data_IF_437593570447
#
_entry.id   IF_437593570447
#
_cell.length_a   1.000
_cell.length_b   1.000
_cell.length_c   1.000
_cell.angle_alpha   90.00
_cell.angle_beta   90.00
_cell.angle_gamma   90.00
#
_symmetry.space_group_name_H-M   'P 1'
#
loop_
_entity.id
_entity.type
_entity.pdbx_description
1 polymer ?
#
# COMPACT_ATOMS: atom_id res chain seq x y z
N UNK A 1 9.60 -14.15 -3.76
CA UNK A 1 8.47 -14.43 -2.57
C UNK A 1 7.34 -15.31 -2.83
N UNK A 2 7.92 -15.98 -3.79
CA UNK A 2 6.78 -17.31 -4.30
C UNK A 2 7.30 -18.74 -3.28
N UNK A 3 5.84 -19.01 -3.08
CA UNK A 3 5.72 -19.95 -2.19
C UNK A 3 5.59 -19.93 -0.38
N UNK A 4 6.12 -18.38 -0.27
CA UNK A 4 5.99 -18.23 1.08
C UNK A 4 4.83 -18.39 1.68
N UNK A 5 4.21 -19.28 3.08
CA UNK A 5 2.83 -19.70 3.86
C UNK A 5 2.23 -18.55 3.46
N UNK A 6 2.69 -17.32 4.07
CA UNK A 6 1.33 -16.03 4.43
C UNK A 6 0.82 -15.55 2.77
N UNK A 7 1.23 -16.28 1.82
CA UNK A 7 0.53 -15.34 0.63
C UNK A 7 -1.03 -16.28 0.60
N UNK A 8 -2.18 -15.71 -0.03
CA UNK A 8 -3.13 -15.91 -0.02
C UNK A 8 -3.66 -16.37 -1.29
N UNK A 9 -2.93 -15.96 -2.12
CA UNK A 9 -2.78 -16.25 -3.26
C UNK A 9 -1.28 -16.06 -3.97
N UNK A 10 -0.97 -16.91 -5.40
CA UNK A 10 0.53 -16.65 -5.73
C UNK A 10 0.60 -15.18 -6.49
N UNK A 11 1.92 -15.11 -6.45
CA UNK A 11 2.23 -13.57 -6.77
C UNK A 11 1.70 -13.31 -8.25
N UNK A 12 1.47 -11.88 -8.32
CA UNK A 12 0.75 -11.60 -9.80
C UNK A 12 1.23 -10.92 -10.64
N UNK A 13 1.84 -11.25 -11.78
CA UNK A 13 3.25 -10.16 -12.85
C UNK A 13 2.55 -9.49 -13.60
N UNK A 14 1.17 -9.94 -13.90
CA UNK A 14 -0.02 -9.01 -14.86
C UNK A 14 -0.39 -8.33 -14.73
N UNK A 15 -0.26 -6.83 -15.15
CA UNK A 15 -1.36 -5.85 -14.58
C UNK A 15 -2.76 -5.82 -14.50
N UNK A 16 -3.40 -6.70 -15.37
CA UNK A 16 -4.76 -6.56 -15.61
C UNK A 16 -4.96 -7.52 -14.79
N UNK A 17 -4.82 -8.66 -14.37
CA UNK A 17 -5.11 -9.58 -13.32
C UNK A 17 -4.84 -8.82 -11.98
N UNK A 18 -3.78 -7.75 -11.75
CA UNK A 18 -3.59 -7.44 -10.52
C UNK A 18 -5.06 -6.22 -9.99
N UNK A 19 -5.20 -5.39 -11.82
CA UNK A 19 -6.40 -4.65 -11.54
C UNK A 19 -7.81 -5.89 -11.20
N UNK A 20 -7.97 -6.87 -11.62
CA UNK A 20 -9.43 -7.70 -10.85
C UNK A 20 -8.88 -8.22 -9.60
N UNK A 21 -7.93 -8.40 -8.79
CA UNK A 21 -7.38 -8.78 -7.35
C UNK A 21 -7.61 -7.84 -6.31
N UNK A 22 -7.45 -6.23 -6.87
CA UNK A 22 -8.14 -5.57 -5.72
C UNK A 22 -9.52 -5.69 -6.15
N UNK A 23 -10.28 -5.42 -7.60
CA UNK A 23 -11.25 -5.52 -7.17
C UNK A 23 -12.25 -6.74 -6.64
N UNK A 24 -11.21 -8.38 -6.18
CA UNK A 24 -11.63 -8.63 -5.15
C UNK A 24 -11.50 -8.83 -3.78
N UNK A 25 -10.59 -7.38 -3.50
CA UNK A 25 -10.45 -7.14 -2.37
C UNK A 25 -11.37 -5.99 -1.41
N UNK A 26 -12.06 -5.22 -2.69
CA UNK A 26 -12.96 -4.38 -2.49
C UNK A 26 -13.98 -5.03 -2.34
N UNK A 27 -14.45 -6.72 -2.64
CA UNK A 27 -15.28 -7.08 -2.46
C UNK A 27 -15.57 -8.24 -1.25
N UNK A 28 -14.27 -7.98 -0.81
CA UNK A 28 -14.40 -8.78 0.41
C UNK A 28 -14.00 -8.02 1.83
N UNK A 29 -13.95 -6.22 1.46
CA UNK A 29 -13.69 -5.23 2.67
C UNK A 29 -15.40 -5.18 2.92
N UNK A 30 -15.92 -5.16 1.37
CA UNK A 30 -17.51 -4.78 1.54
C UNK A 30 -18.97 -6.36 2.47
N UNK A 31 -17.79 -7.48 2.18
CA UNK A 31 -17.99 -8.73 2.99
C UNK A 31 -17.80 -8.76 3.93
N UNK A 32 -17.22 -8.32 4.65
CA UNK A 32 -16.31 -8.21 6.35
C UNK A 32 -17.46 -7.11 6.67
N UNK A 33 -17.69 -5.60 6.12
CA UNK A 33 -19.00 -4.57 6.80
C UNK A 33 -20.16 -5.68 6.88
N UNK A 34 -20.60 -6.50 6.68
CA UNK A 34 -21.71 -7.36 6.48
C UNK A 34 -21.78 -8.05 7.24
N UNK A 35 -20.40 -8.61 7.61
CA UNK A 35 -20.20 -9.34 8.51
C UNK A 35 -20.34 -8.81 10.25
N UNK A 36 -19.47 -7.98 10.04
CA UNK A 36 -19.37 -6.89 11.55
C UNK A 36 -20.79 -6.31 11.68
N UNK A 37 -21.87 -5.87 10.76
CA UNK A 37 -22.55 -5.43 10.94
C UNK A 37 -24.03 -5.87 11.58
N UNK A 38 -23.93 -7.43 11.20
CA UNK A 38 -24.57 -8.48 11.60
C UNK A 38 -24.33 -8.84 12.89
N UNK A 39 -23.73 -8.67 13.41
CA UNK A 39 -22.56 -8.98 14.79
C UNK A 39 -22.73 -7.26 15.79
N UNK A 40 -22.96 -6.24 15.30
CA UNK A 40 -23.39 -5.24 15.75
C UNK A 40 -22.08 -4.82 16.32
N UNK A 41 -20.71 -4.84 15.42
CA UNK A 41 -19.04 -4.25 15.80
C UNK A 41 -18.89 -3.29 14.68
N UNK A 42 -17.81 -2.52 15.00
CA UNK A 42 -17.46 -1.45 14.48
C UNK A 42 -16.27 -1.57 13.67
N UNK A 43 -15.41 -2.44 13.69
CA UNK A 43 -13.82 -2.81 13.29
C UNK A 43 -13.85 -4.46 13.75
N UNK A 44 -12.70 -5.20 12.98
CA UNK A 44 -11.96 -6.54 12.66
C UNK A 44 -12.16 -6.86 14.26
N UNK A 45 -11.15 -5.80 15.43
CA UNK A 45 -10.88 -6.56 16.47
C UNK A 45 -11.77 -6.66 17.41
N UNK A 46 -13.11 -5.84 17.21
CA UNK A 46 -14.43 -6.15 17.68
C UNK A 46 -14.84 -7.30 17.34
N UNK A 47 -14.88 -7.91 16.35
CA UNK A 47 -15.54 -8.74 15.59
C UNK A 47 -14.64 -10.51 16.24
N UNK A 48 -13.39 -10.16 15.93
CA UNK A 48 -12.33 -11.21 16.35
C UNK A 48 -12.66 -11.68 17.93
N UNK A 49 -12.84 -10.63 18.01
CA UNK A 49 -13.10 -10.67 20.41
C UNK A 49 -14.31 -11.42 20.64
N UNK A 50 -15.41 -12.07 19.35
CA UNK A 50 -16.24 -12.32 19.86
C UNK A 50 -16.54 -13.32 19.02
N UNK A 51 -15.70 -14.01 17.99
CA UNK A 51 -15.92 -15.23 17.20
C UNK A 51 -14.69 -15.92 17.71
N UNK A 52 -15.26 -17.77 17.54
CA UNK A 52 -14.28 -18.44 17.46
C UNK A 52 -13.34 -18.64 15.73
N UNK A 53 -13.74 -18.61 14.98
CA UNK A 53 -13.08 -17.99 13.73
C UNK A 53 -12.48 -16.57 13.52
N UNK A 54 -11.59 -15.90 14.00
CA UNK A 54 -11.32 -14.62 13.56
C UNK A 54 -11.23 -14.49 11.92
N UNK A 55 -11.42 -13.16 11.75
CA UNK A 55 -11.18 -12.99 10.16
C UNK A 55 -9.81 -12.52 10.07
N UNK A 56 -9.02 -13.28 8.88
CA UNK A 56 -7.15 -12.59 9.25
C UNK A 56 -7.36 -11.48 8.31
N UNK A 57 -6.04 -9.90 9.04
CA UNK A 57 -5.66 -9.55 8.43
C UNK A 57 -5.23 -9.54 7.20
N UNK A 58 -5.54 -9.04 6.09
CA UNK A 58 -5.09 -8.65 4.58
C UNK A 58 -4.19 -7.58 4.75
N UNK A 59 -2.81 -8.17 4.10
CA UNK A 59 -1.84 -6.86 3.75
C UNK A 59 -1.90 -6.78 2.15
N UNK A 60 -2.34 -5.96 1.41
CA UNK A 60 -1.80 -5.96 -0.24
C UNK A 60 -0.76 -5.33 -0.51
N UNK A 61 0.39 -5.81 -1.04
CA UNK A 61 1.43 -5.38 -1.35
C UNK A 61 2.03 -5.13 -2.91
N UNK A 62 1.67 -3.82 -3.14
CA UNK A 62 2.26 -3.30 -4.41
C UNK A 62 3.17 -3.08 -4.84
N UNK A 63 4.36 -4.06 -5.68
CA UNK A 63 5.55 -3.83 -5.66
C UNK A 63 6.25 -2.37 -6.52
N UNK A 64 5.03 -2.34 -7.74
CA UNK A 64 5.55 -1.51 -9.06
C UNK A 64 4.32 -0.40 -9.59
N UNK A 65 3.55 0.12 -8.66
CA UNK A 65 2.02 0.60 -9.00
C UNK A 65 2.37 1.60 -10.54
N UNK A 66 3.37 1.82 -11.41
CA UNK A 66 3.24 2.99 -12.59
C UNK A 66 2.94 1.38 -13.28
N UNK A 67 2.89 0.16 -13.24
CA UNK A 67 2.91 -0.98 -14.26
C UNK A 67 1.04 -0.92 -13.83
N UNK A 68 0.49 -0.85 -13.24
CA UNK A 68 -0.94 -0.84 -13.01
C UNK A 68 -1.38 0.38 -13.78
N UNK A 69 -0.96 1.67 -13.22
CA UNK A 69 -1.32 2.58 -13.44
C UNK A 69 -1.38 3.11 -15.13
N UNK A 70 -0.28 2.67 -15.04
CA UNK A 70 0.06 3.03 -17.29
C UNK A 70 -1.63 1.52 -17.57
N UNK A 71 -1.24 0.80 -17.62
CA UNK A 71 -3.02 -0.13 -17.84
C UNK A 71 -4.60 -0.14 -17.48
N UNK A 72 -4.43 0.71 -16.30
CA UNK A 72 -5.92 0.61 -15.65
C UNK A 72 -6.11 1.61 -15.12
N UNK A 73 -5.47 2.65 -14.69
CA UNK A 73 -4.94 3.94 -13.52
C UNK A 73 -6.48 4.46 -13.43
N UNK A 74 -7.65 4.74 -14.02
CA UNK A 74 -8.89 5.02 -13.33
C UNK A 74 -9.37 4.26 -12.98
N UNK A 75 -9.21 2.50 -13.22
CA UNK A 75 -9.93 1.80 -12.45
C UNK A 75 -9.23 1.67 -10.86
N UNK A 76 -8.29 1.66 -11.19
CA UNK A 76 -7.23 1.42 -9.84
C UNK A 76 -7.51 2.73 -8.90
N UNK A 77 -7.69 3.77 -9.69
CA UNK A 77 -8.12 4.98 -8.64
C UNK A 77 -9.11 4.63 -7.66
N UNK A 78 -10.14 4.08 -8.26
CA UNK A 78 -11.13 4.09 -7.74
C UNK A 78 -11.68 2.83 -6.89
N UNK A 79 -10.69 2.01 -7.10
CA UNK A 79 -10.42 0.89 -6.09
C UNK A 79 -9.88 1.18 -4.46
N UNK A 80 -8.76 2.34 -5.20
CA UNK A 80 -7.61 2.89 -3.83
C UNK A 80 -8.39 3.51 -3.03
N UNK A 81 -9.72 4.66 -4.11
CA UNK A 81 -10.48 5.54 -3.22
C UNK A 81 -11.88 4.76 -2.54
N UNK A 82 -12.14 3.55 -2.84
CA UNK A 82 -13.32 2.83 -2.25
C UNK A 82 -12.31 2.40 -0.61
N UNK A 83 -11.17 1.48 -1.16
CA UNK A 83 -10.21 0.84 0.15
C UNK A 83 -9.73 1.63 1.25
N UNK A 84 -9.58 3.43 0.73
CA UNK A 84 -8.82 4.16 1.45
C UNK A 84 -9.67 4.25 2.53
N UNK A 85 -11.10 4.52 2.66
CA UNK A 85 -12.31 5.03 3.03
C UNK A 85 -12.64 4.19 4.58
N UNK A 86 -12.52 2.70 3.94
CA UNK A 86 -13.08 2.08 5.16
C UNK A 86 -12.11 0.79 5.21
N UNK A 87 -11.19 0.20 4.37
CA UNK A 87 -9.99 -0.76 4.36
C UNK A 87 -9.53 -1.16 5.76
N UNK A 88 -9.63 0.01 6.45
CA UNK A 88 -8.61 0.04 7.93
C UNK A 88 -9.68 -1.12 8.79
N UNK A 89 -10.85 -0.43 9.11
CA UNK A 89 -11.59 -0.95 10.14
C UNK A 89 -11.80 -2.13 9.70
N UNK A 90 -12.04 -3.06 8.37
CA UNK A 90 -11.67 -4.02 8.22
C UNK A 90 -10.76 -5.08 8.05
N UNK A 91 -9.66 -4.99 8.62
CA UNK A 91 -8.70 -5.28 8.42
C UNK A 91 -7.56 -5.50 7.18
N UNK A 92 -8.26 -4.20 6.27
CA UNK A 92 -7.16 -4.68 5.22
C UNK A 92 -6.18 -3.24 4.90
N UNK A 93 -5.19 -3.45 4.75
CA UNK A 93 -4.24 -2.73 4.34
C UNK A 93 -2.97 -2.61 3.10
N UNK A 94 -2.63 -1.75 2.66
CA UNK A 94 -2.59 -1.53 1.13
C UNK A 94 -1.16 -0.60 1.28
N UNK A 95 0.48 -1.25 0.59
CA UNK A 95 1.49 -1.09 0.69
C UNK A 95 1.42 -0.60 -0.91
N UNK A 96 1.83 0.40 -1.23
CA UNK A 96 2.21 0.88 -2.88
C UNK A 96 3.72 1.12 -3.16
N UNK A 97 4.37 0.82 -3.60
CA UNK A 97 5.46 0.82 -3.85
C UNK A 97 5.73 1.37 -5.84
N UNK A 98 6.57 2.23 -5.72
CA UNK A 98 7.05 2.17 -7.15
C UNK A 98 8.24 2.88 -7.40
N UNK A 99 9.11 2.44 -8.51
CA UNK A 99 10.39 2.88 -8.82
C UNK A 99 10.18 4.38 -9.44
N UNK A 100 9.50 4.63 -10.12
CA UNK A 100 8.97 6.04 -11.29
C UNK A 100 8.02 6.96 -10.26
N UNK A 101 8.79 7.40 -9.73
CA UNK A 101 7.71 8.85 -9.18
C UNK A 101 7.60 10.19 -9.79
N UNK A 102 6.79 9.26 -10.64
CA UNK A 102 5.97 10.55 -11.84
C UNK A 102 5.04 11.03 -11.07
N UNK A 103 4.29 12.90 -12.27
CA UNK A 103 2.89 13.19 -11.54
C UNK A 103 1.88 12.11 -12.27
N UNK A 104 2.07 10.96 -13.19
CA UNK A 104 1.56 10.22 -13.37
C UNK A 104 1.15 8.87 -12.87
N UNK A 105 1.96 8.75 -12.01
CA UNK A 105 1.64 7.20 -11.33
C UNK A 105 1.50 7.49 -10.01
N UNK A 106 1.92 9.02 -9.76
CA UNK A 106 1.69 9.35 -7.69
C UNK A 106 1.06 10.75 -8.09
N UNK A 107 -0.69 10.03 -8.55
CA UNK A 107 -1.45 11.06 -8.97
C UNK A 107 -1.93 11.90 -7.96
N UNK A 108 -3.08 13.31 -8.10
CA UNK A 108 -3.67 13.83 -6.90
C UNK A 108 -4.35 12.88 -6.18
N UNK A 109 -4.84 11.73 -6.92
CA UNK A 109 -5.99 11.07 -6.15
C UNK A 109 -5.00 9.96 -4.92
N UNK A 110 -3.90 9.24 -5.85
CA UNK A 110 -3.05 8.57 -4.91
C UNK A 110 -2.48 9.20 -3.90
N UNK A 111 -1.97 10.29 -3.83
CA UNK A 111 -1.53 11.48 -2.84
C UNK A 111 -2.95 11.50 -1.77
N UNK A 112 -3.94 11.77 -2.28
CA UNK A 112 -4.76 12.00 -1.44
C UNK A 112 -5.41 11.06 -0.09
N UNK A 113 -5.48 9.80 -0.77
CA UNK A 113 -5.59 8.53 -0.30
C UNK A 113 -4.35 7.59 0.62
N UNK A 114 -3.25 8.03 0.25
CA UNK A 114 -2.08 7.54 1.08
C UNK A 114 -1.02 8.75 1.65
N UNK A 115 -1.61 8.81 3.21
CA UNK A 115 -0.92 10.45 3.74
C UNK A 115 0.25 9.77 3.95
N UNK A 116 0.66 8.80 4.55
CA UNK A 116 1.69 8.03 4.92
C UNK A 116 2.80 7.94 3.56
N UNK A 117 3.56 8.36 3.76
CA UNK A 117 4.93 8.31 2.46
C UNK A 117 5.86 7.96 3.15
N UNK A 118 7.02 7.20 2.24
CA UNK A 118 7.93 7.07 2.24
C UNK A 118 8.94 7.22 1.27
N UNK A 119 10.27 7.80 1.51
CA UNK A 119 10.88 7.90 0.10
C UNK A 119 12.34 7.72 0.82
N UNK A 120 12.68 6.71 -0.54
CA UNK A 120 14.42 6.45 -0.27
C UNK A 120 15.31 7.24 -0.88
N UNK A 121 16.42 7.38 -1.77
CA UNK A 121 17.34 8.13 -2.50
C UNK A 121 16.29 8.04 -3.54
N UNK A 122 16.28 9.02 -4.10
CA UNK A 122 16.09 9.71 -5.56
C UNK A 122 16.77 10.49 -6.05
N UNK A 123 16.71 10.92 -7.67
CA UNK A 123 17.79 11.38 -8.33
C UNK A 123 17.68 12.76 -8.62
N UNK A 124 16.61 13.32 -8.38
CA UNK A 124 15.92 14.81 -8.49
C UNK A 124 15.37 15.65 -7.09
N UNK A 125 15.60 16.60 -7.25
CA UNK A 125 14.78 17.26 -6.37
C UNK A 125 13.29 17.20 -6.88
N UNK A 126 12.69 17.01 -7.87
CA UNK A 126 11.44 17.22 -8.70
C UNK A 126 11.08 15.65 -8.27
N UNK A 127 11.40 14.91 -7.81
CA UNK A 127 11.49 13.19 -7.50
C UNK A 127 11.30 13.32 -6.27
N UNK A 128 11.72 14.10 -5.28
CA UNK A 128 11.15 14.12 -4.17
C UNK A 128 9.91 15.14 -3.57
N UNK A 129 9.77 15.84 -4.17
CA UNK A 129 8.32 16.63 -4.25
C UNK A 129 7.12 15.78 -4.86
N UNK A 130 7.44 15.27 -5.90
CA UNK A 130 6.34 14.59 -6.41
C UNK A 130 5.95 13.30 -5.30
N UNK A 131 6.74 12.86 -4.40
CA UNK A 131 6.54 11.31 -3.33
C UNK A 131 6.17 12.79 -2.31
N UNK A 132 7.12 13.45 -1.96
CA UNK A 132 6.81 14.05 -0.22
C UNK A 132 6.18 15.62 -0.07
N UNK A 133 5.87 15.86 -1.38
CA UNK A 133 5.72 17.40 -1.59
C UNK A 133 6.72 18.77 -1.16
N UNK A 134 8.21 17.71 -0.89
CA UNK A 134 9.47 18.63 -0.24
C UNK A 134 10.49 18.33 -1.13
N UNK A 135 11.63 19.30 -1.26
CA UNK A 135 12.56 18.34 -1.67
C UNK A 135 13.62 17.94 0.00
N UNK A 136 14.76 16.98 -0.35
CA UNK A 136 15.40 16.60 0.22
C UNK A 136 16.08 14.83 0.12
N UNK A 137 15.03 14.51 -0.64
CA UNK A 137 15.03 12.89 -0.66
C UNK A 137 16.33 12.13 -1.56
N UNK A 138 16.32 13.69 -2.41
CA UNK A 138 17.83 13.24 -3.58
C UNK A 138 19.70 13.35 -2.73
N UNK A 139 19.25 14.20 -1.54
CA UNK A 139 20.21 14.11 -0.38
C UNK A 139 20.50 13.20 0.35
N UNK A 140 19.49 11.75 0.16
CA UNK A 140 20.05 10.87 1.06
C UNK A 140 20.68 9.82 0.37
N UNK A 141 21.67 9.03 1.56
CA UNK A 141 23.09 8.40 1.27
C UNK A 141 22.77 6.83 0.52
N UNK A 142 21.31 6.33 0.34
CA UNK A 142 21.12 5.14 0.03
C UNK A 142 21.31 4.00 0.96
N UNK A 143 20.98 2.87 0.64
CA UNK A 143 21.31 1.41 1.65
C UNK A 143 19.75 1.89 3.05
N UNK A 144 19.17 1.78 2.43
CA UNK A 144 17.76 2.22 3.73
C UNK A 144 17.89 3.33 4.41
N UNK A 145 18.42 4.52 4.15
CA UNK A 145 18.51 5.98 4.13
C UNK A 145 17.13 6.87 3.72
N UNK A 146 15.95 7.05 4.60
CA UNK A 146 14.72 7.22 4.27
C UNK A 146 14.31 8.66 4.35
N UNK A 147 13.45 9.38 3.86
CA UNK A 147 12.31 10.24 4.70
C UNK A 147 11.52 9.64 4.64
N UNK A 148 10.58 9.50 5.61
CA UNK A 148 9.04 9.10 6.80
C UNK A 148 8.50 10.98 6.85
N UNK A 149 7.10 10.13 5.53
CA UNK A 149 6.16 11.48 5.70
C UNK A 149 5.30 10.82 6.77
N UNK A 150 4.59 10.89 8.48
CA UNK A 150 3.44 11.00 8.38
C UNK A 150 2.37 11.47 8.10
N UNK A 151 0.76 10.88 8.26
CA UNK A 151 -0.20 11.79 7.83
C UNK A 151 -0.23 13.44 8.76
N UNK A 152 0.24 13.80 9.65
CA UNK A 152 0.14 15.22 9.57
C UNK A 152 1.68 15.73 9.19
N UNK A 153 1.95 15.25 8.09
CA UNK A 153 2.73 16.23 7.07
C UNK A 153 4.14 16.51 7.63
N UNK A 154 4.25 16.07 8.70
CA UNK A 154 6.04 16.10 9.02
C UNK A 154 6.59 14.68 8.85
N UNK A 155 7.82 14.90 8.35
CA UNK A 155 9.10 14.49 7.87
C UNK A 155 9.86 14.38 8.97
N UNK A 156 10.54 12.69 9.06
CA UNK A 156 11.32 12.53 9.46
C UNK A 156 12.72 11.82 9.33
N UNK A 157 14.27 11.46 9.38
CA UNK A 157 14.75 11.23 8.63
C UNK A 157 15.01 9.97 9.55
N UNK A 158 14.46 8.82 8.80
CA UNK A 158 14.92 7.37 8.99
C UNK A 158 16.03 6.44 8.85
N UNK A 159 17.08 5.80 9.59
CA UNK A 159 18.02 4.96 8.78
C UNK A 159 17.58 3.73 8.90
N UNK A 160 16.56 2.85 7.84
CA UNK A 160 16.54 1.61 7.80
C UNK A 160 17.65 1.00 7.54
N UNK A 161 17.40 -0.53 7.97
CA UNK A 161 18.28 -1.69 7.36
C UNK A 161 18.27 -1.89 6.08
N UNK A 162 19.13 -1.93 5.52
CA UNK A 162 19.20 -2.26 3.79
C UNK A 162 19.28 -4.10 3.74
N UNK A 163 18.34 -4.69 3.13
CA UNK A 163 18.23 -6.20 3.05
C UNK A 163 18.36 -6.77 1.94
N UNK A 164 19.39 -7.94 1.90
CA UNK A 164 20.20 -8.01 0.38
C UNK A 164 19.20 -9.12 -0.13
N UNK A 165 19.78 -9.12 -1.70
CA UNK A 165 18.77 -10.30 -2.26
C UNK A 165 19.22 -11.42 -1.92
N UNK A 166 20.39 -11.83 -1.32
CA UNK A 166 20.63 -13.41 -0.47
C UNK A 166 19.95 -13.61 0.58
N UNK A 167 19.44 -12.36 1.37
CA UNK A 167 18.72 -12.51 2.66
C UNK A 167 17.66 -13.03 2.42
N UNK A 168 17.00 -12.06 1.32
CA UNK A 168 15.37 -12.28 1.19
C UNK A 168 15.12 -14.11 0.87
N UNK A 169 16.32 -14.40 -0.33
CA UNK A 169 16.31 -15.93 -0.52
C UNK A 169 16.33 -16.93 0.69
N UNK A 170 17.02 -16.76 1.56
CA UNK A 170 16.96 -17.70 2.60
C UNK A 170 16.05 -18.17 3.67
#
# INVERSE_FOLDING_TARGET
YEGIPHLLCPVITEAKRAASVLGWVVKEMESRYRLMTKVGVKNIDGYNSKHKLPMPYIVVIVDEMSDLMLVSGKEIEGYIQKLSQMARAAGIHIIMATQRPSVDVITGTIKANFPTRISFQVTSKIDSRTILGEQGAEQLLGKGDMLYMSSANRIIRIHAPFVSDNEIEK
#
